data_IF_794787188464
#
_entry.id   IF_794787188464
#
_cell.length_a   1.000
_cell.length_b   1.000
_cell.length_c   1.000
_cell.angle_alpha   90.00
_cell.angle_beta   90.00
_cell.angle_gamma   90.00
#
_symmetry.space_group_name_H-M   'P 1'
#
loop_
_entity.id
_entity.type
_entity.pdbx_description
1 polymer ?
#
# COMPACT_ATOMS: atom_id res chain seq x y z
N UNK A 1 -9.82 -28.02 8.85
CA UNK A 1 -8.79 -27.83 7.88
C UNK A 1 -9.40 -26.02 7.92
N UNK A 2 -8.13 -25.48 8.08
CA UNK A 2 -8.61 -23.99 8.72
C UNK A 2 -8.31 -23.59 7.17
N UNK A 3 -9.27 -23.05 6.39
CA UNK A 3 -9.12 -22.33 5.33
C UNK A 3 -8.90 -20.78 5.90
N UNK A 4 -7.51 -20.57 5.39
CA UNK A 4 -6.32 -19.12 5.32
C UNK A 4 -7.81 -18.79 4.26
N UNK A 5 -8.76 -17.72 4.58
CA UNK A 5 -9.36 -17.45 3.64
C UNK A 5 -8.53 -16.67 2.86
N UNK A 6 -8.37 -16.91 1.17
CA UNK A 6 -7.53 -16.18 0.38
C UNK A 6 -8.00 -14.27 0.49
N UNK A 7 -9.09 -14.31 0.92
CA UNK A 7 -9.53 -12.92 1.52
C UNK A 7 -9.07 -12.07 2.53
N UNK A 8 -8.17 -12.56 3.44
CA UNK A 8 -7.43 -12.08 4.43
C UNK A 8 -6.50 -11.86 3.75
N UNK A 9 -5.47 -12.57 3.33
CA UNK A 9 -4.56 -12.17 2.70
C UNK A 9 -4.65 -11.26 1.50
N UNK A 10 -5.52 -11.29 0.85
CA UNK A 10 -5.91 -10.43 -0.59
C UNK A 10 -6.42 -8.46 0.38
N UNK A 11 -6.88 -9.23 1.71
CA UNK A 11 -7.29 -7.18 2.39
C UNK A 11 -6.07 -7.06 2.63
N UNK A 12 -4.96 -7.89 3.46
CA UNK A 12 -3.48 -7.15 4.43
C UNK A 12 -2.94 -6.68 2.89
N UNK A 13 -2.45 -7.46 1.74
CA UNK A 13 -1.99 -6.97 0.70
C UNK A 13 -2.35 -5.72 -0.47
N UNK A 14 -3.78 -5.41 -0.07
CA UNK A 14 -4.49 -4.35 -0.76
C UNK A 14 -4.25 -3.16 0.07
N UNK A 15 -4.67 -3.28 1.54
CA UNK A 15 -4.43 -2.27 2.11
C UNK A 15 -2.91 -1.69 2.05
N UNK A 16 -1.70 -2.66 2.07
CA UNK A 16 -0.70 -2.05 2.28
C UNK A 16 0.07 -1.65 0.76
N UNK A 17 -0.89 -2.05 -0.54
CA UNK A 17 -0.49 -1.21 -1.41
C UNK A 17 -1.22 0.47 -1.13
N UNK A 18 -2.35 0.19 -0.57
CA UNK A 18 -2.97 1.59 -0.77
C UNK A 18 -2.38 2.45 0.63
N UNK A 19 -1.78 1.88 1.52
CA UNK A 19 -0.81 2.73 2.07
C UNK A 19 0.42 3.18 1.98
N UNK A 20 0.64 2.75 0.46
CA UNK A 20 1.98 3.20 -0.36
C UNK A 20 1.60 4.41 -1.44
N UNK A 21 0.64 3.52 -2.22
CA UNK A 21 0.09 4.48 -3.39
C UNK A 21 -0.15 5.85 -2.39
N UNK A 22 0.61 6.90 -2.54
CA UNK A 22 0.11 8.48 -2.75
C UNK A 22 -0.02 8.46 -4.12
N UNK A 23 -1.08 9.09 -4.70
CA UNK A 23 -1.16 9.23 -6.10
C UNK A 23 -0.50 10.89 -6.58
N UNK A 24 0.95 10.44 -6.51
CA UNK A 24 1.62 11.49 -6.75
C UNK A 24 1.90 12.00 -8.40
N UNK A 25 1.46 13.12 -8.73
CA UNK A 25 1.23 14.10 -9.51
C UNK A 25 2.94 14.23 -10.59
N UNK A 26 3.14 14.23 -11.45
CA UNK A 26 4.58 14.30 -11.95
C UNK A 26 4.04 15.91 -13.19
N UNK A 27 4.81 16.61 -12.97
CA UNK A 27 4.83 17.89 -13.62
C UNK A 27 5.95 18.11 -14.38
N UNK A 28 5.87 17.80 -15.94
CA UNK A 28 6.70 17.69 -16.72
C UNK A 28 6.89 19.03 -17.30
N UNK A 29 7.92 19.59 -17.59
CA UNK A 29 8.37 21.05 -18.48
C UNK A 29 8.91 21.18 -20.21
N UNK A 30 8.44 21.50 -20.95
CA UNK A 30 8.68 20.86 -21.93
C UNK A 30 8.81 22.42 -22.85
N UNK A 31 10.36 22.69 -23.51
CA UNK A 31 10.21 23.89 -24.25
C UNK A 31 10.02 23.74 -25.91
N UNK A 32 8.98 24.14 -26.65
CA UNK A 32 8.56 24.39 -27.43
C UNK A 32 9.90 25.04 -28.61
N UNK A 33 10.58 25.71 -28.07
CA UNK A 33 11.76 25.86 -29.50
C UNK A 33 12.53 24.72 -29.99
N UNK A 34 12.42 23.98 -28.49
CA UNK A 34 13.26 22.28 -28.98
C UNK A 34 12.60 20.96 -28.88
N UNK A 35 11.58 21.62 -30.10
CA UNK A 35 10.75 20.15 -30.67
C UNK A 35 9.59 19.80 -29.49
N UNK A 36 9.47 20.36 -27.76
CA UNK A 36 8.94 19.81 -27.14
C UNK A 36 10.29 18.54 -26.35
N UNK A 37 10.97 18.86 -26.19
CA UNK A 37 11.82 18.57 -25.06
C UNK A 37 11.94 18.51 -23.56
N UNK A 38 12.02 17.90 -23.14
CA UNK A 38 11.67 17.49 -21.39
C UNK A 38 13.22 18.39 -21.02
N UNK A 39 12.15 19.75 -20.43
CA UNK A 39 13.74 20.52 -19.94
C UNK A 39 13.47 20.88 -18.30
N UNK A 40 12.48 19.83 -17.89
CA UNK A 40 11.81 20.16 -16.10
C UNK A 40 11.40 19.36 -15.81
N UNK A 41 11.03 18.70 -14.16
CA UNK A 41 10.34 18.15 -13.90
C UNK A 41 10.60 18.24 -12.10
N UNK A 42 9.42 18.02 -12.22
CA UNK A 42 8.56 18.22 -10.67
C UNK A 42 7.96 17.14 -9.99
N UNK A 43 7.82 17.09 -8.83
CA UNK A 43 6.57 16.03 -8.12
C UNK A 43 5.78 16.83 -7.36
N UNK A 44 4.50 16.43 -7.65
CA UNK A 44 3.45 17.25 -7.54
C UNK A 44 2.08 16.82 -6.59
N UNK A 45 1.35 16.99 -5.86
CA UNK A 45 0.38 16.37 -4.70
C UNK A 45 -0.80 17.21 -5.42
N UNK A 46 -1.99 16.62 -5.91
CA UNK A 46 -3.22 17.38 -6.22
C UNK A 46 -3.86 17.71 -4.74
N UNK A 47 -5.00 18.78 -4.89
CA UNK A 47 -6.06 18.63 -3.83
C UNK A 47 -6.67 18.12 -3.53
N UNK A 48 -7.27 17.57 -2.51
CA UNK A 48 -8.36 16.70 -1.75
C UNK A 48 -9.67 17.26 -2.19
N UNK A 49 -9.89 18.32 -3.09
CA UNK A 49 -11.13 19.24 -3.40
C UNK A 49 -10.76 19.52 -5.01
N UNK A 50 -11.94 19.68 -5.85
CA UNK A 50 -11.83 20.25 -7.19
C UNK A 50 -11.76 18.76 -8.14
N UNK A 51 -12.05 19.23 -9.02
CA UNK A 51 -11.99 18.42 -9.63
C UNK A 51 -9.96 18.18 -10.71
N UNK A 52 -9.89 17.24 -9.48
CA UNK A 52 -8.17 16.94 -9.52
C UNK A 52 -8.01 16.31 -10.90
N UNK A 53 -8.66 15.38 -11.32
CA UNK A 53 -8.87 14.38 -12.59
C UNK A 53 -8.14 14.79 -14.21
N UNK A 54 -8.95 15.82 -13.78
CA UNK A 54 -8.78 17.39 -15.04
C UNK A 54 -7.31 17.52 -15.52
N UNK A 55 -6.19 17.20 -14.34
CA UNK A 55 -4.89 17.81 -14.72
C UNK A 55 -4.43 16.88 -15.48
N UNK A 56 -4.81 15.76 -15.73
CA UNK A 56 -3.74 14.95 -16.74
C UNK A 56 -4.66 14.89 -18.33
N UNK A 57 -5.72 15.95 -18.28
CA UNK A 57 -6.14 16.74 -19.59
C UNK A 57 -5.39 18.09 -19.92
N UNK A 58 -5.37 18.29 -19.32
CA UNK A 58 -4.61 20.05 -19.09
C UNK A 58 -2.76 19.66 -19.39
N UNK A 59 -2.68 21.02 -20.53
CA UNK A 59 -1.63 21.22 -20.92
C UNK A 59 -1.49 23.15 -20.72
N UNK A 60 -0.64 23.86 -20.14
CA UNK A 60 -1.00 24.82 -19.71
C UNK A 60 0.40 25.85 -19.68
N UNK A 61 0.28 27.11 -19.94
CA UNK A 61 1.74 27.75 -19.33
C UNK A 61 0.90 28.80 -18.33
N UNK A 62 2.38 28.59 -17.55
CA UNK A 62 2.72 29.00 -15.76
C UNK A 62 2.26 30.05 -15.85
N UNK A 63 2.07 30.78 -15.04
CA UNK A 63 1.99 32.56 -14.46
C UNK A 63 1.66 32.90 -13.22
N UNK A 64 2.82 34.08 -13.09
CA UNK A 64 2.87 34.42 -11.49
C UNK A 64 1.48 34.99 -11.13
N UNK A 65 0.86 34.82 -10.10
CA UNK A 65 -0.37 35.23 -9.79
C UNK A 65 -0.08 36.27 -8.78
N UNK A 66 -0.86 37.65 -9.57
CA UNK A 66 -0.63 39.22 -8.93
C UNK A 66 -2.16 39.06 -7.92
N UNK A 67 -2.26 39.35 -6.42
CA UNK A 67 -0.79 39.12 -6.09
C UNK A 67 -0.64 37.48 -5.61
N UNK A 68 0.80 37.39 -5.65
CA UNK A 68 1.13 36.17 -5.23
C UNK A 68 0.48 35.02 -4.25
N UNK A 69 -0.09 35.76 -3.20
CA UNK A 69 -0.25 34.68 -2.04
C UNK A 69 -1.91 34.74 -2.64
N UNK A 70 -2.32 35.10 -3.27
CA UNK A 70 -4.06 34.87 -4.04
C UNK A 70 -5.05 34.65 -2.63
N UNK A 71 -4.92 35.68 -1.91
CA UNK A 71 -6.29 35.90 -0.86
C UNK A 71 -6.66 36.65 -1.35
N UNK A 72 -6.28 38.10 -1.97
CA UNK A 72 -7.49 39.12 -2.41
C UNK A 72 -7.50 38.36 -3.97
N UNK A 73 -8.39 39.08 -4.73
CA UNK A 73 -9.18 38.98 -6.38
C UNK A 73 -7.56 38.96 -6.71
N UNK A 74 -7.37 38.39 -7.96
CA UNK A 74 -6.15 37.79 -8.77
C UNK A 74 -6.37 39.24 -10.08
N UNK A 75 -5.01 39.38 -10.44
CA UNK A 75 -5.44 40.06 -11.79
C UNK A 75 -5.17 38.76 -13.08
N UNK A 76 -6.37 39.28 -13.84
CA UNK A 76 -6.64 38.30 -15.04
C UNK A 76 -5.49 37.54 -15.77
N UNK A 77 -5.66 36.58 -16.20
CA UNK A 77 -4.25 36.15 -17.58
C UNK A 77 -3.93 36.79 -18.29
N UNK A 78 -2.77 37.17 -18.92
CA UNK A 78 -2.19 38.29 -19.69
C UNK A 78 -3.20 38.60 -21.32
N UNK A 79 -3.97 37.22 -21.69
CA UNK A 79 -4.81 37.56 -22.74
C UNK A 79 -5.83 36.73 -22.73
N UNK A 80 -6.96 36.42 -23.33
CA UNK A 80 -7.86 35.13 -23.61
C UNK A 80 -7.00 34.76 -24.46
N UNK A 81 -6.71 33.30 -24.35
CA UNK A 81 -6.69 32.07 -25.34
C UNK A 81 -7.89 31.06 -26.30
N UNK A 82 -7.31 31.20 -27.16
CA UNK A 82 -7.98 30.49 -28.00
C UNK A 82 -7.34 29.51 -28.89
N UNK A 83 -6.36 28.52 -28.17
CA UNK A 83 -5.14 27.63 -28.51
C UNK A 83 -5.95 26.57 -27.78
N UNK A 84 -5.30 24.90 -27.50
CA UNK A 84 -5.55 24.23 -26.61
C UNK A 84 -4.67 23.91 -25.23
N UNK A 85 -4.37 25.47 -24.85
CA UNK A 85 -3.56 25.60 -23.79
C UNK A 85 -3.65 26.31 -22.55
N UNK A 86 -3.85 26.09 -21.52
CA UNK A 86 -4.47 26.94 -20.26
C UNK A 86 -3.32 27.76 -19.78
N UNK A 87 -4.15 28.69 -19.19
CA UNK A 87 -3.22 29.66 -18.05
C UNK A 87 -3.45 28.87 -16.75
N UNK A 88 -2.59 28.54 -15.87
CA UNK A 88 -1.99 28.19 -14.58
C UNK A 88 -1.40 29.09 -13.86
N UNK A 89 -1.90 29.79 -13.13
CA UNK A 89 -1.79 30.32 -11.97
C UNK A 89 -0.84 30.03 -11.37
N UNK A 90 0.35 30.19 -10.67
CA UNK A 90 1.31 30.25 -9.53
C UNK A 90 1.18 30.86 -8.83
N UNK A 91 0.89 30.24 -7.51
CA UNK A 91 0.19 30.98 -6.23
C UNK A 91 2.05 30.68 -5.12
N UNK A 92 1.83 31.38 -4.18
CA UNK A 92 3.08 30.96 -2.92
C UNK A 92 2.09 30.60 -1.76
N UNK A 93 2.24 29.29 -1.60
CA UNK A 93 1.75 28.91 0.10
C UNK A 93 2.21 30.32 1.65
N UNK A 94 1.64 30.69 2.32
CA UNK A 94 1.89 31.32 3.06
C UNK A 94 2.52 30.75 4.15
N UNK A 95 3.49 31.42 4.96
CA UNK A 95 3.79 30.78 5.88
C UNK A 95 3.60 31.14 7.32
N UNK A 96 3.07 31.73 7.71
CA UNK A 96 2.48 32.43 8.77
C UNK A 96 0.87 32.82 9.17
N UNK A 97 0.28 33.32 10.02
CA UNK A 97 -0.90 33.44 10.75
C UNK A 97 -1.42 34.64 9.81
N UNK A 98 -1.25 35.39 8.35
CA UNK A 98 -2.26 36.41 7.86
C UNK A 98 -2.23 35.58 6.43
N UNK A 99 -1.90 34.25 6.44
CA UNK A 99 -2.51 33.19 5.25
C UNK A 99 -4.05 32.95 5.47
N UNK A 100 -4.94 33.16 4.13
CA UNK A 100 -5.71 32.60 3.32
C UNK A 100 -5.88 30.61 3.05
N UNK A 101 -6.62 30.08 3.31
CA UNK A 101 -6.65 28.84 2.79
C UNK A 101 -7.06 28.51 1.47
N UNK A 102 -6.68 27.43 1.63
CA UNK A 102 -6.18 26.47 -0.16
C UNK A 102 -7.39 27.04 -1.18
N UNK A 103 -8.85 26.34 -0.75
CA UNK A 103 -9.71 26.49 -1.31
C UNK A 103 -9.81 28.38 -1.72
N UNK A 104 -9.78 28.92 -0.79
CA UNK A 104 -9.41 30.58 -1.12
C UNK A 104 -8.74 30.81 -2.18
N UNK A 105 -7.70 30.76 -2.35
CA UNK A 105 -6.55 30.77 -3.04
C UNK A 105 -6.94 30.45 -5.17
N UNK A 106 -7.32 28.79 -4.69
CA UNK A 106 -7.47 29.00 -5.87
C UNK A 106 -9.10 29.22 -6.45
N UNK A 107 -9.92 29.55 -5.59
CA UNK A 107 -11.69 30.43 -6.21
C UNK A 107 -10.77 31.50 -6.48
N UNK A 108 -10.17 32.10 -6.03
CA UNK A 108 -9.61 33.70 -6.48
C UNK A 108 -9.15 33.62 -8.30
N UNK A 109 -8.34 32.38 -8.36
CA UNK A 109 -7.91 32.33 -9.30
C UNK A 109 -8.93 31.61 -10.27
N UNK A 110 -9.66 31.18 -9.92
CA UNK A 110 -10.91 30.84 -10.99
C UNK A 110 -11.82 31.71 -11.28
N UNK A 111 -11.75 32.79 -10.38
CA UNK A 111 -12.82 33.94 -10.84
C UNK A 111 -12.35 34.82 -11.85
N UNK A 112 -10.38 34.77 -11.38
CA UNK A 112 -9.85 35.33 -12.37
C UNK A 112 -9.76 34.88 -13.96
N UNK A 113 -10.24 33.64 -13.81
CA UNK A 113 -10.29 33.11 -15.20
C UNK A 113 -9.16 32.10 -15.20
N UNK A 114 -8.33 31.51 -14.54
CA UNK A 114 -7.30 30.84 -15.00
C UNK A 114 -7.90 29.49 -14.74
N UNK A 115 -7.63 28.41 -15.75
CA UNK A 115 -7.68 27.12 -15.60
C UNK A 115 -7.31 26.59 -14.58
N UNK A 116 -6.25 26.07 -14.39
CA UNK A 116 -5.70 25.42 -12.93
C UNK A 116 -4.70 26.34 -12.30
N UNK A 117 -4.38 25.73 -11.30
CA UNK A 117 -3.86 26.60 -10.15
C UNK A 117 -2.41 25.28 -9.41
N UNK A 118 -1.26 25.90 -9.48
CA UNK A 118 -0.75 25.26 -8.63
C UNK A 118 0.03 25.85 -7.81
N UNK A 119 0.04 25.60 -6.53
CA UNK A 119 0.64 26.31 -5.32
C UNK A 119 2.08 25.75 -4.51
N UNK A 120 3.40 26.50 -4.87
CA UNK A 120 4.35 25.79 -4.04
C UNK A 120 4.37 26.28 -2.50
N UNK A 121 5.00 25.39 -1.94
CA UNK A 121 4.80 25.62 -0.62
C UNK A 121 5.81 26.12 -0.08
N UNK A 122 6.10 27.25 1.27
CA UNK A 122 7.44 28.13 1.61
C UNK A 122 8.81 27.01 2.25
N UNK A 123 8.54 24.95 2.46
CA UNK A 123 9.32 24.26 2.62
C UNK A 123 9.34 23.50 1.07
N UNK A 124 10.39 22.89 1.08
CA UNK A 124 10.64 21.70 0.25
C UNK A 124 10.46 20.68 0.23
N UNK A 125 9.05 20.55 0.99
CA UNK A 125 8.13 19.44 1.15
C UNK A 125 6.64 19.47 0.34
N UNK A 126 6.29 18.55 0.09
CA UNK A 126 5.00 18.36 -0.50
C UNK A 126 3.74 18.11 0.78
N UNK A 127 2.70 18.60 1.26
CA UNK A 127 1.75 18.61 1.70
C UNK A 127 0.42 18.50 1.60
N UNK A 128 -0.52 17.43 0.98
CA UNK A 128 -1.67 17.60 1.11
C UNK A 128 -2.71 18.42 1.17
N UNK A 129 -2.70 19.73 0.45
CA UNK A 129 -3.84 20.60 0.17
C UNK A 129 -5.45 20.18 1.20
N UNK A 130 -6.13 20.68 1.98
CA UNK A 130 -7.11 20.27 2.42
C UNK A 130 -8.09 21.61 2.37
N UNK A 131 -8.99 21.69 1.70
CA UNK A 131 -9.93 22.98 1.76
C UNK A 131 -10.57 22.53 3.19
N UNK A 132 -11.05 24.27 3.03
CA UNK A 132 -12.08 24.83 4.18
C UNK A 132 -13.62 24.59 3.90
N UNK A 133 -14.51 25.28 3.88
CA UNK A 133 -15.79 25.65 3.84
C UNK A 133 -16.24 25.25 2.17
N UNK A 134 -15.38 25.93 1.39
CA UNK A 134 -15.58 26.57 0.00
C UNK A 134 -14.64 25.59 -1.01
N UNK A 135 -14.47 24.42 -0.56
CA UNK A 135 -13.89 23.35 -1.27
C UNK A 135 -14.64 22.79 -2.23
N UNK A 136 -16.27 22.97 -1.89
CA UNK A 136 -16.93 22.23 -3.03
C UNK A 136 -17.03 23.87 -4.06
N UNK A 137 -16.98 24.92 -4.06
CA UNK A 137 -17.45 25.80 -5.36
C UNK A 137 -15.63 26.16 -5.75
N UNK A 138 -14.96 25.16 -5.86
CA UNK A 138 -13.68 24.74 -6.63
C UNK A 138 -13.82 24.43 -7.71
N UNK A 139 -13.99 24.49 -8.97
CA UNK A 139 -14.01 24.02 -10.50
C UNK A 139 -12.74 23.59 -11.46
N UNK A 140 -11.75 24.22 -10.50
CA UNK A 140 -10.43 24.23 -11.30
C UNK A 140 -9.54 23.35 -10.79
N UNK A 141 -9.29 22.32 -11.54
CA UNK A 141 -7.74 21.68 -11.01
C UNK A 141 -6.79 22.48 -10.11
N UNK A 142 -6.21 21.62 -8.93
CA UNK A 142 -4.99 22.43 -8.03
C UNK A 142 -4.22 21.33 -7.44
N UNK A 143 -2.99 21.82 -7.63
CA UNK A 143 -1.86 20.82 -7.17
C UNK A 143 -0.75 21.66 -6.22
N UNK A 144 0.05 21.10 -5.88
CA UNK A 144 0.79 21.99 -4.61
C UNK A 144 2.49 20.92 -5.12
N UNK A 145 3.56 21.72 -5.23
CA UNK A 145 5.02 21.54 -5.66
C UNK A 145 5.54 22.17 -4.41
N UNK A 146 6.82 21.66 -4.32
CA UNK A 146 8.22 21.83 -3.41
C UNK A 146 8.14 23.41 -3.82
N UNK A 147 8.98 23.99 -2.59
CA UNK A 147 9.55 25.49 -2.88
C UNK A 147 10.67 25.35 -4.05
N UNK A 148 11.25 24.20 -3.81
CA UNK A 148 12.44 23.99 -5.22
C UNK A 148 11.71 24.26 -6.56
N UNK A 149 11.02 23.66 -6.65
CA UNK A 149 10.02 23.50 -7.75
C UNK A 149 9.12 24.96 -8.16
N UNK A 150 8.80 25.88 -7.32
CA UNK A 150 8.25 26.47 -7.44
C UNK A 150 9.26 27.85 -7.67
N UNK A 151 9.72 28.10 -6.69
CA UNK A 151 11.06 29.05 -7.53
C UNK A 151 11.78 28.39 -8.83
N UNK A 152 12.31 27.45 -8.96
CA UNK A 152 12.65 27.12 -9.91
C UNK A 152 11.51 27.40 -11.77
N UNK A 153 10.23 27.38 -11.61
CA UNK A 153 9.45 28.04 -12.34
C UNK A 153 9.10 29.49 -12.27
N UNK A 154 9.03 30.01 -11.31
CA UNK A 154 8.95 31.50 -11.05
C UNK A 154 10.13 32.33 -11.99
N UNK A 155 11.35 31.61 -11.84
CA UNK A 155 12.35 31.96 -12.54
C UNK A 155 12.78 31.75 -14.03
N UNK A 156 12.12 30.77 -14.22
CA UNK A 156 12.39 30.03 -15.46
C UNK A 156 11.84 30.03 -16.61
N UNK A 157 10.86 29.54 -16.10
CA UNK A 157 9.67 29.06 -16.86
C UNK A 157 7.88 29.59 -16.66
N UNK A 158 8.34 30.79 -16.11
CA UNK A 158 6.98 31.50 -16.41
C UNK A 158 6.85 32.22 -17.50
N UNK A 159 5.50 32.40 -18.07
CA UNK A 159 5.36 33.19 -19.06
C UNK A 159 6.14 34.46 -18.72
N UNK A 160 6.51 35.39 -20.04
CA UNK A 160 6.58 36.47 -20.10
C UNK A 160 6.63 36.82 -21.41
N UNK A 161 6.17 38.41 -21.70
CA UNK A 161 5.99 39.08 -23.26
C UNK A 161 7.37 38.67 -24.03
N UNK A 162 8.35 38.58 -23.72
CA UNK A 162 9.57 38.11 -24.76
C UNK A 162 9.52 37.23 -24.64
N UNK A 163 9.19 36.22 -24.05
CA UNK A 163 9.19 34.79 -24.41
C UNK A 163 8.23 33.80 -24.60
N UNK A 164 6.92 34.62 -25.04
CA UNK A 164 5.49 34.54 -25.02
C UNK A 164 5.51 32.96 -24.11
N UNK A 165 5.05 31.67 -24.93
CA UNK A 165 4.36 30.59 -24.63
C UNK A 165 5.67 29.77 -25.11
N UNK A 166 6.72 29.76 -24.79
CA UNK A 166 8.09 28.94 -25.18
C UNK A 166 7.89 27.80 -24.45
N UNK A 167 7.34 27.54 -22.94
CA UNK A 167 7.55 26.98 -21.81
C UNK A 167 5.95 26.17 -21.76
N UNK A 168 5.83 24.94 -22.00
CA UNK A 168 4.34 24.17 -21.56
C UNK A 168 5.01 23.28 -20.81
N UNK A 169 3.84 23.19 -19.50
CA UNK A 169 3.43 22.35 -18.41
C UNK A 169 2.35 21.13 -19.02
N UNK A 170 2.62 20.48 -18.65
CA UNK A 170 1.70 19.19 -18.32
C UNK A 170 1.89 18.14 -16.98
N UNK A 171 0.98 17.77 -16.96
CA UNK A 171 0.76 16.52 -15.99
C UNK A 171 0.79 15.37 -16.15
N UNK A 172 1.69 14.58 -15.76
CA UNK A 172 1.54 12.86 -16.26
C UNK A 172 1.35 12.29 -14.61
N UNK A 173 0.67 11.47 -14.84
CA UNK A 173 0.48 9.83 -13.46
C UNK A 173 1.88 9.62 -13.44
N UNK A 174 2.43 9.75 -12.00
CA UNK A 174 3.37 9.32 -11.49
C UNK A 174 3.66 7.98 -10.63
N UNK A 175 3.17 6.75 -11.25
CA UNK A 175 3.56 5.20 -10.70
C UNK A 175 5.35 5.53 -10.22
N UNK A 176 5.05 5.37 -8.79
CA UNK A 176 6.39 5.28 -8.15
C UNK A 176 6.80 3.51 -8.03
N UNK A 177 6.90 2.87 -8.85
CA UNK A 177 7.44 1.75 -9.27
C UNK A 177 8.93 1.47 -8.20
N UNK A 178 8.84 1.97 -6.34
CA UNK A 178 9.27 1.30 -5.18
C UNK A 178 10.08 -0.30 -5.37
N UNK A 179 10.82 -0.78 -5.97
CA UNK A 179 11.42 -1.52 -6.20
C UNK A 179 11.52 -2.59 -4.57
N UNK A 180 11.41 -2.07 -3.49
CA UNK A 180 11.91 -2.17 -2.36
C UNK A 180 10.26 -2.56 -1.20
N UNK A 181 9.34 -1.84 -1.64
CA UNK A 181 7.82 -2.26 -1.20
C UNK A 181 7.02 -3.23 -1.73
N UNK A 182 7.47 -3.61 -3.38
CA UNK A 182 7.07 -5.39 -3.55
C UNK A 182 7.95 -6.17 -2.92
N UNK A 183 9.42 -5.74 -2.91
CA UNK A 183 10.28 -6.98 -2.69
C UNK A 183 9.89 -7.61 -0.85
N UNK A 184 9.85 -6.18 -0.17
CA UNK A 184 9.06 -6.05 1.73
C UNK A 184 7.98 -7.35 1.43
N UNK A 185 6.38 -6.80 0.37
CA UNK A 185 5.53 -7.70 0.41
C UNK A 185 5.54 -8.98 -0.15
N UNK A 186 6.39 -9.45 -0.85
CA UNK A 186 6.89 -10.83 -1.30
C UNK A 186 7.15 -11.31 -0.55
N UNK A 187 8.07 -10.76 0.60
CA UNK A 187 8.83 -11.71 1.37
C UNK A 187 8.17 -11.51 2.67
N UNK A 188 7.12 -11.01 3.00
CA UNK A 188 5.79 -11.14 3.78
C UNK A 188 4.99 -12.13 3.84
N UNK A 189 4.35 -11.99 2.30
CA UNK A 189 3.81 -13.07 1.91
C UNK A 189 4.58 -14.83 2.19
N UNK A 190 5.95 -14.63 2.00
CA UNK A 190 6.80 -16.29 1.87
C UNK A 190 6.75 -16.39 3.57
N UNK A 191 6.98 -15.48 4.13
CA UNK A 191 6.86 -15.36 5.50
C UNK A 191 6.05 -16.03 6.40
N UNK A 192 4.76 -15.39 5.75
CA UNK A 192 3.75 -15.72 6.77
C UNK A 192 3.37 -17.14 6.47
N UNK A 193 3.55 -17.37 5.25
CA UNK A 193 3.12 -19.06 4.50
C UNK A 193 4.30 -19.85 5.08
N UNK A 194 4.84 -19.56 5.38
CA UNK A 194 6.04 -20.40 6.46
C UNK A 194 5.64 -20.54 7.58
N UNK A 195 5.08 -19.30 8.48
CA UNK A 195 4.89 -19.68 9.74
C UNK A 195 3.58 -20.36 9.76
N UNK A 196 2.56 -20.13 9.10
CA UNK A 196 1.55 -21.07 8.65
C UNK A 196 1.98 -22.44 8.75
N UNK A 197 2.33 -22.66 7.57
CA UNK A 197 2.71 -24.12 7.60
C UNK A 197 3.77 -24.73 9.17
N UNK A 198 4.15 -24.48 9.44
CA UNK A 198 4.91 -24.98 11.01
C UNK A 198 3.86 -25.16 11.76
N UNK A 199 3.28 -23.78 12.16
CA UNK A 199 2.19 -23.74 12.76
C UNK A 199 1.27 -25.26 12.97
N UNK A 200 0.33 -25.43 11.47
CA UNK A 200 -0.24 -26.51 11.23
C UNK A 200 0.65 -28.09 11.50
N UNK A 201 2.31 -28.11 11.06
CA UNK A 201 2.61 -29.26 11.55
C UNK A 201 3.05 -29.34 13.18
N UNK A 202 3.31 -28.58 14.04
CA UNK A 202 3.39 -27.96 15.36
C UNK A 202 2.21 -28.51 15.42
N UNK A 203 0.55 -28.45 15.49
CA UNK A 203 -0.31 -28.69 15.80
C UNK A 203 -0.68 -30.47 15.60
N UNK A 204 -0.12 -30.70 14.27
CA UNK A 204 -0.36 -32.49 13.79
C UNK A 204 0.53 -33.07 14.88
N UNK A 205 1.78 -32.79 14.80
CA UNK A 205 2.95 -33.09 15.98
C UNK A 205 2.27 -33.38 17.62
N UNK A 206 2.30 -32.38 17.80
CA UNK A 206 1.05 -32.46 19.16
C UNK A 206 -0.30 -33.29 19.31
N UNK A 207 -0.90 -33.44 18.28
CA UNK A 207 -1.84 -34.18 18.26
C UNK A 207 -1.56 -35.35 17.98
N UNK A 208 -0.73 -36.05 17.23
CA UNK A 208 -0.23 -37.23 17.31
C UNK A 208 0.69 -37.80 18.33
N UNK A 209 1.37 -37.46 19.02
CA UNK A 209 2.21 -37.46 20.38
C UNK A 209 1.26 -37.64 21.52
N UNK A 210 -0.35 -36.57 21.38
CA UNK A 210 -1.16 -37.26 22.12
C UNK A 210 -1.71 -38.59 21.86
N UNK A 211 -2.31 -38.80 20.63
CA UNK A 211 -2.81 -40.41 20.38
C UNK A 211 -1.62 -41.32 20.84
N UNK A 212 -0.66 -41.01 20.22
CA UNK A 212 0.61 -41.85 20.94
C UNK A 212 0.65 -42.22 22.30
N UNK A 213 0.54 -41.60 22.90
CA UNK A 213 0.29 -41.68 24.70
C UNK A 213 -1.07 -42.58 25.20
N UNK A 214 -2.13 -42.04 24.49
CA UNK A 214 -3.10 -42.44 24.93
C UNK A 214 -3.26 -44.39 24.62
N UNK A 215 -2.87 -44.39 23.53
CA UNK A 215 -2.64 -46.22 22.82
C UNK A 215 -1.54 -47.09 23.67
N UNK A 216 -1.13 -46.42 25.21
CA UNK A 216 -0.02 -47.38 25.26
C UNK A 216 -0.79 -47.90 26.74
N UNK A 217 -1.02 -48.59 26.94
CA UNK A 217 -1.52 -49.67 28.15
C UNK A 217 -0.51 -49.06 29.50
N UNK A 218 -0.88 -48.74 30.57
CA UNK A 218 -0.39 -48.13 31.56
C UNK A 218 0.15 -49.85 32.17
N UNK A 219 1.76 -49.06 32.78
CA UNK A 219 2.34 -50.39 33.23
C UNK A 219 2.02 -50.96 35.15
N UNK A 220 0.52 -50.07 35.35
CA UNK A 220 -0.68 -50.32 36.54
C UNK A 220 -1.96 -51.35 35.91
N UNK A 221 -2.41 -51.60 34.46
CA UNK A 221 -2.74 -52.07 33.51
C UNK A 221 -2.67 -53.48 33.37
N UNK A 222 -1.59 -53.66 33.15
CA UNK A 222 -0.44 -54.32 32.73
C UNK A 222 -0.30 -55.53 34.14
N UNK A 223 0.02 -54.88 35.29
CA UNK A 223 -0.58 -55.85 36.52
C UNK A 223 -1.78 -56.25 36.81
N UNK A 224 -2.40 -55.96 36.24
CA UNK A 224 -3.79 -56.68 36.57
C UNK A 224 -4.35 -57.66 35.46
N UNK A 225 -3.24 -57.85 34.63
CA UNK A 225 -3.92 -58.75 33.81
C UNK A 225 -3.81 -60.23 34.33
N UNK A 226 -4.97 -61.03 33.78
CA UNK A 226 -5.15 -62.45 34.46
C UNK A 226 -3.71 -63.12 33.76
N UNK A 227 -3.19 -64.12 34.91
CA UNK A 227 -1.88 -64.62 34.71
C UNK A 227 -2.48 -66.15 35.07
N UNK A 228 -2.50 -67.03 33.80
CA UNK A 228 -2.15 -68.62 34.04
C UNK A 228 -0.89 -69.32 33.84
N UNK A 229 -0.78 -70.30 34.16
CA UNK A 229 0.33 -71.45 33.61
C UNK A 229 -0.30 -71.95 32.67
N UNK A 230 0.94 -72.05 31.88
CA UNK A 230 0.51 -73.21 30.43
C UNK A 230 0.47 -74.47 31.14
N UNK A 231 -0.55 -75.07 30.31
CA UNK A 231 -0.86 -76.46 30.31
C UNK A 231 -0.47 -77.17 28.70
N UNK A 232 0.04 -78.40 28.79
CA UNK A 232 0.68 -79.08 27.15
C UNK A 232 -0.61 -80.05 27.04
N UNK A 233 -1.98 -79.56 26.41
CA UNK A 233 -2.88 -79.91 25.78
C UNK A 233 -4.01 -79.42 26.10
N UNK A 234 -4.32 -78.38 27.26
CA UNK A 234 -5.99 -78.02 27.19
C UNK A 234 -5.66 -76.34 26.56
N UNK A 235 -4.69 -75.43 26.59
CA UNK A 235 -4.41 -74.28 26.12
C UNK A 235 -4.07 -74.55 24.57
N UNK A 236 -5.08 -73.49 23.40
CA UNK A 236 -5.13 -73.49 22.32
C UNK A 236 -3.78 -73.09 20.91
N UNK A 237 -3.30 -72.17 22.26
CA UNK A 237 -1.85 -71.81 21.66
C UNK A 237 -0.51 -72.79 22.64
N UNK A 238 0.50 -72.44 21.17
CA UNK A 238 1.75 -73.46 22.08
C UNK A 238 2.68 -72.56 22.09
N UNK A 239 3.05 -70.87 21.41
CA UNK A 239 3.85 -69.82 21.21
C UNK A 239 3.39 -68.85 21.34
N UNK A 240 4.09 -67.97 21.87
CA UNK A 240 4.26 -66.14 22.14
C UNK A 240 3.59 -65.63 20.82
N UNK A 241 2.76 -65.24 20.78
CA UNK A 241 2.20 -64.32 19.72
C UNK A 241 3.46 -63.05 19.84
N UNK A 242 4.49 -62.44 20.55
CA UNK A 242 5.08 -61.24 21.06
C UNK A 242 6.66 -61.82 20.94
N UNK A 243 7.04 -63.12 21.16
CA UNK A 243 8.48 -63.05 20.97
C UNK A 243 8.68 -64.55 20.40
N UNK A 244 7.66 -64.84 19.68
CA UNK A 244 7.61 -66.00 19.06
C UNK A 244 8.07 -67.25 19.64
N UNK A 245 8.42 -67.31 20.89
CA UNK A 245 9.00 -68.45 21.64
C UNK A 245 8.31 -69.63 22.24
N UNK A 246 8.28 -70.98 21.85
CA UNK A 246 6.88 -71.85 21.99
C UNK A 246 7.09 -72.25 23.99
N UNK A 247 5.78 -72.10 24.02
CA UNK A 247 5.42 -72.47 26.36
C UNK A 247 6.12 -73.87 26.32
N UNK A 248 6.92 -73.57 27.55
CA UNK A 248 7.39 -74.80 28.47
C UNK A 248 6.05 -75.05 29.38
N UNK A 249 5.94 -76.33 29.83
CA UNK A 249 4.82 -76.66 31.32
C UNK A 249 5.16 -75.79 32.00
N UNK A 250 4.54 -75.20 32.53
CA UNK A 250 4.72 -74.17 34.29
C UNK A 250 4.55 -72.77 33.67
N UNK A 251 5.13 -72.32 32.55
CA UNK A 251 5.03 -71.06 32.26
C UNK A 251 4.14 -70.01 32.53
N UNK A 252 4.19 -68.74 32.90
CA UNK A 252 3.44 -67.93 33.80
C UNK A 252 2.66 -67.11 32.36
N UNK A 253 1.61 -67.62 31.74
CA UNK A 253 1.04 -66.82 30.67
C UNK A 253 0.27 -65.30 30.90
N UNK A 254 0.46 -64.22 30.26
CA UNK A 254 -0.42 -62.91 30.65
C UNK A 254 -1.52 -63.02 29.54
N UNK A 255 -2.55 -63.64 29.94
CA UNK A 255 -3.90 -63.26 29.00
C UNK A 255 -4.16 -61.41 28.36
N UNK A 256 -3.92 -61.17 27.29
CA UNK A 256 -3.98 -59.66 27.04
C UNK A 256 -6.23 -60.02 26.75
N UNK A 257 -6.45 -58.51 26.69
CA UNK A 257 -8.06 -58.48 27.11
C UNK A 257 -8.75 -59.10 25.54
N UNK A 258 -8.13 -59.40 24.82
CA UNK A 258 -8.58 -59.92 23.40
C UNK A 258 -8.33 -61.46 23.27
N UNK A 259 -7.99 -61.99 24.85
CA UNK A 259 -7.31 -63.26 24.91
C UNK A 259 -6.59 -64.39 23.52
N UNK A 260 -5.30 -63.50 23.58
CA UNK A 260 -4.41 -64.06 22.51
C UNK A 260 -3.28 -63.79 24.05
#
# INVERSE_FOLDING_TARGET
MIIINANIVYMMFSSIVALTSGETLRLTIADRELNGTLVGLCNAETARFGPTEDFYSITGVVVNAAPINGCEPLQPPPYPRNDSLVWIALLARDSGASGCYFDRKILNAQKAGFGAALIYNYENTINAMQASSLGSKVLIPAAMVTRSCGTLLQEKFVYSPERDSRFNVAFREYFSFDFNVYVISFVAIICTSFILFALLWAFRWIRDRRIRQRSRLSRSSLKKLKVKKFDKGTDPYECCAICLEDFEPGDKLRILPCNH
#
